data_IF_690021551021
#
_entry.id   IF_690021551021
#
_cell.length_a   1.000
_cell.length_b   1.000
_cell.length_c   1.000
_cell.angle_alpha   90.00
_cell.angle_beta   90.00
_cell.angle_gamma   90.00
#
_symmetry.space_group_name_H-M   'P 1'
#
loop_
_entity.id
_entity.type
_entity.pdbx_description
1 polymer ?
#
# COMPACT_ATOMS: atom_id res chain seq x y z
N UNK A 1 12.63 -29.92 -8.30
CA UNK A 1 13.40 -29.91 -7.46
C UNK A 1 14.63 -29.17 -8.26
N UNK A 2 14.58 -28.41 -7.82
CA UNK A 2 15.75 -27.30 -8.28
C UNK A 2 15.94 -25.80 -7.53
N UNK A 3 15.24 -25.72 -6.56
CA UNK A 3 14.90 -24.40 -5.02
C UNK A 3 16.07 -24.35 -4.44
N UNK A 4 17.15 -25.34 -4.33
CA UNK A 4 17.63 -25.30 -3.56
C UNK A 4 19.65 -25.19 -3.94
N UNK A 5 19.76 -24.60 -4.72
CA UNK A 5 21.16 -23.80 -4.82
C UNK A 5 21.66 -22.26 -3.79
N UNK A 6 21.73 -22.92 -2.38
CA UNK A 6 22.29 -22.16 -1.73
C UNK A 6 23.63 -22.13 -1.75
N UNK A 7 24.26 -21.34 -3.37
CA UNK A 7 25.94 -21.72 -2.83
C UNK A 7 25.98 -20.22 -2.11
N UNK A 8 27.06 -20.45 -0.90
CA UNK A 8 27.71 -19.50 -0.18
C UNK A 8 28.12 -18.29 -0.69
N UNK A 9 28.08 -17.37 -1.53
CA UNK A 9 28.56 -16.12 -1.81
C UNK A 9 28.34 -15.43 -0.77
N UNK A 10 29.58 -14.14 -0.14
CA UNK A 10 29.18 -13.25 0.69
C UNK A 10 28.87 -12.16 -0.18
N UNK A 11 28.09 -12.10 -1.08
CA UNK A 11 27.56 -10.86 -1.50
C UNK A 11 26.61 -10.86 -1.39
N UNK A 12 26.01 -9.86 -0.65
CA UNK A 12 24.18 -9.18 -0.61
C UNK A 12 23.55 -9.33 -1.54
N UNK A 13 24.23 -8.95 -2.91
CA UNK A 13 23.27 -8.84 -4.52
C UNK A 13 23.80 -10.10 -5.14
N UNK A 14 22.93 -11.35 -5.59
CA UNK A 14 23.60 -11.96 -6.46
C UNK A 14 22.39 -12.16 -7.57
N UNK A 15 22.98 -11.82 -8.56
CA UNK A 15 21.68 -12.18 -10.14
C UNK A 15 22.50 -12.97 -10.60
N UNK A 16 21.42 -14.23 -11.19
CA UNK A 16 21.25 -15.47 -11.93
C UNK A 16 20.67 -15.39 -13.01
N UNK A 17 21.55 -15.69 -14.27
CA UNK A 17 20.21 -15.92 -15.34
C UNK A 17 20.63 -17.31 -15.83
N UNK A 18 19.51 -18.19 -16.15
CA UNK A 18 19.35 -19.58 -16.83
C UNK A 18 19.17 -19.60 -17.82
N UNK A 19 19.98 -20.22 -18.14
CA UNK A 19 20.06 -20.82 -19.88
C UNK A 19 19.35 -22.43 -19.78
N UNK A 20 18.51 -23.22 -20.02
CA UNK A 20 18.34 -24.68 -20.12
C UNK A 20 18.67 -25.03 -18.43
N UNK A 21 19.71 -26.25 -18.58
CA UNK A 21 20.23 -26.15 -17.57
C UNK A 21 21.09 -25.95 -16.61
N UNK A 22 21.93 -25.04 -17.40
CA UNK A 22 22.84 -24.00 -16.97
C UNK A 22 22.46 -22.51 -16.19
N UNK A 23 23.23 -22.67 -14.86
CA UNK A 23 23.23 -21.41 -14.25
C UNK A 23 24.47 -20.21 -14.20
N UNK A 24 24.00 -19.01 -14.40
CA UNK A 24 25.17 -18.31 -14.73
C UNK A 24 25.10 -16.69 -13.84
N UNK A 25 26.16 -16.72 -12.92
CA UNK A 25 25.97 -15.72 -12.52
C UNK A 25 27.28 -14.23 -12.85
N UNK A 26 26.61 -13.91 -13.59
CA UNK A 26 27.14 -12.61 -14.70
C UNK A 26 28.31 -11.47 -13.48
N UNK A 27 29.36 -10.82 -14.40
CA UNK A 27 30.11 -9.99 -13.62
C UNK A 27 29.04 -8.81 -14.20
N UNK A 28 28.31 -7.49 -13.31
CA UNK A 28 27.23 -6.56 -13.43
C UNK A 28 28.41 -5.48 -13.36
N UNK A 29 27.82 -4.63 -14.39
CA UNK A 29 28.29 -3.39 -14.24
C UNK A 29 27.19 -2.42 -13.63
N UNK A 30 27.58 -1.56 -12.78
CA UNK A 30 27.00 -0.31 -12.41
C UNK A 30 25.94 -1.04 -11.51
N UNK A 31 24.61 -0.05 -11.72
CA UNK A 31 23.48 -0.04 -10.79
C UNK A 31 22.51 -1.58 -11.68
N UNK A 32 21.95 -1.90 -10.63
CA UNK A 32 21.03 -2.85 -10.66
C UNK A 32 19.90 -2.16 -10.65
N UNK A 33 18.78 -2.07 -11.08
CA UNK A 33 17.63 -1.36 -11.13
C UNK A 33 16.30 -1.72 -11.08
N UNK A 34 15.36 -2.58 -10.05
CA UNK A 34 13.78 -3.02 -9.86
C UNK A 34 13.19 -2.13 -9.88
N UNK A 35 12.14 -1.49 -11.09
CA UNK A 35 11.37 -0.94 -10.67
C UNK A 35 9.69 -1.53 -10.89
N UNK A 36 8.61 -1.07 -9.91
CA UNK A 36 7.77 -1.61 -9.45
C UNK A 36 6.50 -0.65 -9.36
N UNK A 37 5.21 -0.94 -10.22
CA UNK A 37 4.41 -0.13 -10.65
C UNK A 37 3.13 -0.96 -9.95
N UNK A 38 2.36 -0.04 -9.31
CA UNK A 38 1.04 -0.85 -8.68
C UNK A 38 0.12 -1.18 -9.89
N UNK A 39 -0.48 -0.32 -10.79
CA UNK A 39 -1.60 0.07 -12.01
C UNK A 39 -0.45 -0.68 -13.17
N UNK A 40 -1.41 -1.69 -14.31
CA UNK A 40 -1.09 -2.06 -15.15
C UNK A 40 0.07 -2.30 -15.92
N UNK A 41 1.24 -2.37 -15.22
CA UNK A 41 2.64 -2.99 -15.63
C UNK A 41 3.21 -3.72 -14.87
N UNK A 42 4.06 -4.68 -15.74
CA UNK A 42 4.63 -5.49 -14.87
C UNK A 42 5.99 -5.05 -14.26
N UNK A 43 6.98 -5.67 -12.86
CA UNK A 43 7.91 -5.45 -12.30
C UNK A 43 9.07 -5.45 -13.76
N UNK A 44 9.66 -4.52 -13.90
CA UNK A 44 10.81 -4.57 -14.55
C UNK A 44 12.59 -4.58 -13.60
N UNK A 45 13.36 -5.48 -14.13
CA UNK A 45 14.40 -5.39 -13.69
C UNK A 45 15.54 -5.25 -14.96
N UNK A 46 16.30 -4.01 -14.78
CA UNK A 46 17.21 -3.55 -15.95
C UNK A 46 18.65 -3.29 -14.68
N UNK A 47 20.01 -4.06 -15.76
CA UNK A 47 21.38 -4.12 -15.61
C UNK A 47 21.92 -4.18 -17.00
N UNK A 48 23.10 -4.00 -16.48
CA UNK A 48 24.48 -4.11 -17.57
C UNK A 48 25.11 -5.30 -17.05
N UNK A 49 25.76 -6.40 -17.92
CA UNK A 49 26.95 -7.09 -17.79
C UNK A 49 27.89 -7.17 -19.02
N UNK A 50 29.14 -7.74 -18.08
CA UNK A 50 29.82 -7.73 -19.19
C UNK A 50 29.86 -9.34 -20.02
N UNK A 51 29.67 -9.21 -21.28
CA UNK A 51 29.73 -10.72 -21.94
C UNK A 51 31.06 -11.11 -21.81
N UNK A 52 31.19 -12.40 -21.39
CA UNK A 52 32.53 -13.59 -22.05
C UNK A 52 32.07 -14.27 -22.87
N UNK A 53 33.27 -15.17 -23.13
CA UNK A 53 32.65 -16.24 -23.97
C UNK A 53 32.36 -17.99 -23.37
N UNK A 54 31.46 -17.73 -21.85
CA UNK A 54 31.15 -18.56 -21.24
C UNK A 54 29.89 -18.58 -21.22
N UNK A 55 29.53 -17.14 -21.26
CA UNK A 55 27.91 -16.91 -21.04
C UNK A 55 26.83 -17.15 -22.16
N UNK A 56 26.31 -17.87 -21.95
CA UNK A 56 24.98 -18.65 -23.13
C UNK A 56 23.54 -17.97 -22.68
N UNK A 57 22.87 -16.91 -23.42
CA UNK A 57 21.54 -16.64 -23.02
C UNK A 57 21.02 -16.21 -24.21
N UNK A 58 19.74 -16.22 -24.04
CA UNK A 58 19.03 -15.27 -25.07
C UNK A 58 17.72 -14.76 -24.65
N UNK A 59 16.44 -14.28 -25.20
CA UNK A 59 15.31 -13.51 -24.66
C UNK A 59 14.68 -15.11 -24.27
N UNK A 60 13.90 -14.66 -23.33
CA UNK A 60 12.98 -15.70 -22.89
C UNK A 60 14.07 -16.57 -22.02
N UNK A 61 14.98 -16.54 -21.42
CA UNK A 61 15.71 -16.78 -20.49
C UNK A 61 15.06 -16.06 -19.15
N UNK A 62 15.52 -17.22 -18.34
CA UNK A 62 14.77 -16.71 -17.08
C UNK A 62 16.04 -16.07 -16.04
N UNK A 63 15.93 -14.92 -15.57
CA UNK A 63 17.00 -13.79 -14.33
C UNK A 63 15.58 -14.07 -12.95
N UNK A 64 16.57 -14.19 -12.29
CA UNK A 64 16.57 -14.17 -10.84
C UNK A 64 17.64 -13.15 -9.67
N UNK A 65 17.07 -12.01 -9.41
CA UNK A 65 17.39 -11.12 -8.00
C UNK A 65 17.09 -11.96 -6.65
N UNK A 66 18.33 -11.71 -6.24
CA UNK A 66 18.44 -12.09 -4.62
C UNK A 66 19.45 -10.59 -3.77
N UNK A 67 18.45 -10.42 -2.69
CA UNK A 67 19.28 -10.03 -2.11
C UNK A 67 19.21 -10.13 -0.48
N UNK A 68 20.90 -10.42 0.04
CA UNK A 68 20.68 -10.68 1.76
C UNK A 68 20.26 -12.16 1.51
N UNK A 69 20.15 -13.39 0.18
CA UNK A 69 19.70 -14.46 0.35
C UNK A 69 17.98 -14.71 0.27
N UNK A 70 17.66 -13.10 -0.14
CA UNK A 70 15.81 -13.10 -0.05
C UNK A 70 15.98 -12.76 -1.54
N UNK A 71 15.29 -14.03 -2.38
CA UNK A 71 14.84 -14.21 -3.63
C UNK A 71 13.67 -12.92 -3.84
N UNK A 72 14.08 -11.48 -4.60
CA UNK A 72 13.54 -10.42 -4.70
C UNK A 72 12.77 -10.02 -6.20
N UNK A 73 13.36 -10.60 -6.86
CA UNK A 73 12.91 -10.82 -8.48
C UNK A 73 12.64 -11.76 -9.34
N UNK A 74 11.71 -12.75 -9.86
CA UNK A 74 12.28 -13.62 -10.76
C UNK A 74 11.30 -13.13 -11.84
N UNK A 75 11.95 -13.34 -13.16
CA UNK A 75 11.10 -13.03 -14.45
C UNK A 75 12.19 -13.67 -15.73
N UNK A 76 11.92 -12.71 -16.88
CA UNK A 76 12.75 -13.11 -18.29
C UNK A 76 12.94 -11.99 -18.78
N UNK A 77 14.22 -12.59 -19.83
CA UNK A 77 14.86 -11.55 -20.67
C UNK A 77 13.72 -11.33 -21.71
N UNK A 78 13.56 -10.10 -21.74
CA UNK A 78 12.82 -9.09 -22.82
C UNK A 78 13.39 -8.70 -23.86
N UNK A 79 14.66 -7.75 -23.58
CA UNK A 79 15.63 -7.26 -24.56
C UNK A 79 17.19 -7.40 -23.82
N UNK A 80 17.78 -7.17 -25.35
CA UNK A 80 19.34 -7.43 -25.28
C UNK A 80 19.93 -6.20 -26.04
N UNK A 81 20.44 -5.36 -25.23
CA UNK A 81 20.97 -4.29 -25.93
C UNK A 81 22.42 -4.38 -26.16
N UNK A 82 23.40 -4.92 -26.99
CA UNK A 82 24.99 -4.92 -27.07
C UNK A 82 25.41 -3.53 -27.68
N UNK A 83 26.39 -3.21 -26.84
CA UNK A 83 27.71 -2.14 -27.39
C UNK A 83 28.90 -2.77 -28.33
N UNK A 84 29.52 -2.08 -28.27
CA UNK A 84 31.23 -2.31 -28.95
C UNK A 84 32.18 -2.55 -28.12
N UNK A 85 31.70 -2.42 -26.86
CA UNK A 85 32.59 -2.86 -25.19
C UNK A 85 32.27 -3.95 -25.15
N UNK A 86 31.28 -4.79 -25.84
CA UNK A 86 30.73 -5.87 -24.82
C UNK A 86 30.40 -5.70 -23.88
N UNK A 87 29.55 -4.67 -23.36
CA UNK A 87 28.72 -4.54 -22.48
C UNK A 87 27.13 -5.29 -23.30
N UNK A 88 26.56 -5.51 -22.11
CA UNK A 88 24.78 -5.96 -22.90
C UNK A 88 24.08 -5.74 -21.93
N UNK A 89 23.58 -4.31 -22.00
CA UNK A 89 22.28 -4.28 -20.99
C UNK A 89 20.91 -4.91 -21.26
N UNK A 90 20.61 -5.13 -20.33
CA UNK A 90 19.49 -6.40 -20.22
C UNK A 90 18.07 -6.08 -19.79
N UNK A 91 16.93 -5.70 -20.03
CA UNK A 91 15.95 -5.58 -19.52
C UNK A 91 14.98 -7.00 -19.35
N UNK A 92 14.85 -7.12 -18.14
CA UNK A 92 13.26 -8.46 -17.80
C UNK A 92 12.48 -7.45 -17.17
N UNK A 93 11.78 -8.52 -17.32
CA UNK A 93 9.79 -8.19 -16.99
C UNK A 93 9.89 -9.48 -15.88
N UNK A 94 9.35 -9.32 -14.93
CA UNK A 94 8.20 -10.88 -14.47
C UNK A 94 7.16 -11.15 -15.48
N UNK A 95 6.31 -12.11 -14.87
CA UNK A 95 5.31 -12.84 -15.44
C UNK A 95 3.98 -12.10 -15.57
N UNK A 96 3.75 -10.67 -14.92
CA UNK A 96 2.62 -9.92 -14.96
C UNK A 96 2.66 -9.25 -16.40
N UNK A 97 4.39 -9.40 -17.01
CA UNK A 97 4.13 -9.28 -18.75
C UNK A 97 2.92 -9.50 -19.66
N UNK A 98 2.81 -10.67 -19.45
CA UNK A 98 1.90 -11.58 -19.97
C UNK A 98 0.47 -11.16 -20.12
N UNK A 99 0.05 -10.29 -18.72
CA UNK A 99 -1.17 -9.66 -18.69
C UNK A 99 -1.39 -8.32 -20.00
N UNK A 100 -0.34 -7.76 -20.45
CA UNK A 100 -0.06 -7.33 -21.45
C UNK A 100 -0.88 -7.55 -22.94
N UNK A 101 -1.14 -8.98 -22.96
CA UNK A 101 -1.76 -9.53 -24.05
C UNK A 101 -3.15 -8.89 -24.06
N UNK A 102 -3.53 -8.77 -25.21
CA UNK A 102 -5.28 -8.28 -25.53
C UNK A 102 -6.26 -9.63 -25.36
N UNK A 103 -7.47 -9.75 -25.48
CA UNK A 103 -8.25 -11.03 -25.38
C UNK A 103 -9.77 -10.10 -25.54
N UNK A 104 -10.71 -11.46 -25.51
CA UNK A 104 -12.30 -11.46 -25.54
C UNK A 104 -12.28 -12.56 -24.27
N UNK A 105 -13.00 -11.57 -23.11
CA UNK A 105 -13.50 -12.38 -22.02
C UNK A 105 -15.20 -11.84 -21.85
N UNK A 106 -15.70 -13.16 -21.58
CA UNK A 106 -17.11 -13.21 -21.34
C UNK A 106 -17.41 -13.88 -19.58
N UNK A 107 -17.46 -13.49 -18.66
CA UNK A 107 -17.40 -14.02 -17.23
C UNK A 107 -18.68 -13.38 -16.63
N UNK A 108 -19.73 -14.26 -15.79
CA UNK A 108 -21.07 -13.88 -15.34
C UNK A 108 -20.68 -14.28 -13.94
N UNK A 109 -20.89 -13.45 -12.75
CA UNK A 109 -20.98 -13.82 -11.28
C UNK A 109 -19.67 -14.50 -10.65
N UNK A 110 -18.43 -13.68 -10.94
CA UNK A 110 -17.19 -14.48 -10.94
C UNK A 110 -16.78 -13.22 -9.86
N UNK A 111 -15.80 -12.72 -9.05
CA UNK A 111 -15.13 -11.97 -8.56
C UNK A 111 -13.64 -11.96 -9.16
N UNK A 112 -13.23 -10.24 -8.85
CA UNK A 112 -11.95 -10.12 -9.29
C UNK A 112 -10.86 -11.17 -9.06
N UNK A 113 -10.60 -11.47 -8.24
CA UNK A 113 -9.91 -13.20 -7.57
C UNK A 113 -9.89 -13.77 -8.08
N UNK A 114 -11.42 -14.78 -8.59
CA UNK A 114 -11.57 -15.78 -9.68
C UNK A 114 -11.08 -15.09 -10.83
N UNK A 115 -11.90 -13.91 -11.16
CA UNK A 115 -11.22 -13.84 -12.80
C UNK A 115 -9.42 -13.75 -12.86
N UNK A 116 -8.64 -13.21 -11.70
CA UNK A 116 -7.33 -13.49 -12.08
C UNK A 116 -6.64 -14.94 -12.08
N UNK A 117 -7.54 -15.56 -11.04
CA UNK A 117 -7.20 -17.35 -11.18
C UNK A 117 -7.35 -17.94 -12.48
N UNK A 118 -8.47 -17.59 -13.32
CA UNK A 118 -9.22 -18.02 -14.68
C UNK A 118 -7.83 -17.68 -15.53
N UNK A 119 -7.48 -15.90 -15.79
CA UNK A 119 -6.30 -15.94 -16.53
C UNK A 119 -5.39 -16.31 -16.15
N UNK A 120 -5.04 -16.55 -14.95
CA UNK A 120 -3.54 -17.10 -14.38
C UNK A 120 -3.58 -18.70 -15.26
N UNK A 121 -3.93 -19.19 -15.22
CA UNK A 121 -5.02 -20.91 -15.75
C UNK A 121 -4.56 -20.72 -17.76
N UNK A 122 -5.45 -19.96 -18.19
CA UNK A 122 -5.16 -19.60 -19.57
C UNK A 122 -3.84 -19.49 -20.05
N UNK A 123 -3.20 -18.19 -19.43
CA UNK A 123 -2.16 -18.27 -19.87
C UNK A 123 -0.78 -19.10 -19.37
N UNK A 124 -1.44 -20.42 -18.33
CA UNK A 124 -0.22 -21.18 -17.58
C UNK A 124 0.89 -20.08 -16.66
N UNK A 125 0.39 -19.34 -16.11
CA UNK A 125 0.83 -18.34 -15.15
C UNK A 125 0.87 -18.77 -14.14
N UNK A 126 1.72 -18.90 -12.99
CA UNK A 126 1.97 -19.56 -11.67
C UNK A 126 1.32 -18.27 -10.64
N UNK A 127 0.39 -18.91 -9.88
CA UNK A 127 -0.22 -18.31 -8.32
C UNK A 127 0.24 -18.62 -7.22
N UNK A 128 0.07 -17.63 -6.21
CA UNK A 128 0.76 -18.32 -4.78
C UNK A 128 -0.72 -17.97 -3.88
N UNK A 129 -0.64 -17.19 -3.42
CA UNK A 129 -2.05 -16.40 -2.55
C UNK A 129 -2.92 -15.47 -3.61
N UNK A 130 -4.11 -15.66 -3.50
CA UNK A 130 -4.97 -14.89 -4.14
C UNK A 130 -6.28 -14.56 -2.86
N UNK A 131 -5.88 -13.85 -2.60
CA UNK A 131 -7.30 -13.28 -1.94
C UNK A 131 -8.96 -13.31 -2.12
N UNK A 132 -9.83 -13.86 -1.97
CA UNK A 132 -10.81 -13.84 -2.05
C UNK A 132 -11.66 -12.19 -2.10
N UNK A 133 -11.49 -11.24 -3.06
CA UNK A 133 -12.31 -10.48 -3.54
C UNK A 133 -13.85 -9.82 -2.95
N UNK A 134 -14.42 -11.21 -2.91
CA UNK A 134 -15.71 -11.62 -2.44
C UNK A 134 -16.73 -10.44 -3.37
N UNK A 135 -16.67 -9.63 -4.27
CA UNK A 135 -17.78 -8.84 -5.00
C UNK A 135 -18.01 -9.60 -6.31
N UNK A 136 -19.01 -9.77 -6.69
CA UNK A 136 -19.61 -10.08 -8.08
C UNK A 136 -19.58 -9.83 -8.80
N UNK A 137 -19.13 -9.69 -9.86
CA UNK A 137 -18.99 -8.87 -11.64
C UNK A 137 -19.55 -10.08 -12.76
N UNK A 138 -20.45 -9.31 -13.59
CA UNK A 138 -20.66 -9.72 -14.96
C UNK A 138 -20.09 -9.16 -15.92
N UNK A 139 -19.35 -9.25 -17.07
CA UNK A 139 -18.94 -8.55 -18.08
C UNK A 139 -18.24 -9.21 -19.43
N UNK A 140 -18.74 -8.08 -20.51
CA UNK A 140 -18.41 -8.75 -22.06
C UNK A 140 -16.87 -7.73 -21.60
N UNK A 141 -15.60 -8.58 -21.87
CA UNK A 141 -14.85 -7.76 -22.22
C UNK A 141 -14.47 -7.80 -23.76
N UNK A 142 -14.56 -7.15 -24.67
CA UNK A 142 -13.48 -6.84 -25.93
C UNK A 142 -12.46 -7.05 -26.09
N UNK A 143 -11.26 -7.01 -26.37
CA UNK A 143 -10.15 -6.60 -27.44
C UNK A 143 -9.77 -5.91 -26.23
N UNK A 144 -9.38 -6.27 -24.73
CA UNK A 144 -8.89 -5.50 -24.16
C UNK A 144 -7.99 -6.02 -23.17
N UNK A 145 -6.51 -5.18 -22.91
CA UNK A 145 -5.92 -5.96 -22.43
C UNK A 145 -6.13 -7.00 -20.62
N UNK A 146 -5.32 -7.93 -20.21
CA UNK A 146 -5.61 -8.68 -19.55
C UNK A 146 -5.76 -8.12 -18.16
N UNK A 147 -4.40 -7.22 -17.85
CA UNK A 147 -4.09 -5.82 -17.21
C UNK A 147 -5.85 -5.36 -17.32
N UNK A 148 -6.11 -4.48 -18.43
CA UNK A 148 -7.47 -3.61 -17.96
C UNK A 148 -8.38 -4.30 -17.44
N UNK A 149 -8.43 -5.52 -17.80
CA UNK A 149 -9.98 -6.55 -17.42
C UNK A 149 -9.77 -6.96 -15.76
N UNK A 150 -8.69 -6.75 -15.38
CA UNK A 150 -8.05 -7.06 -13.60
C UNK A 150 -8.82 -6.34 -13.20
N UNK A 151 -7.70 -4.72 -13.64
CA UNK A 151 -7.83 -3.64 -13.19
C UNK A 151 -9.35 -2.89 -12.65
N UNK A 152 -9.87 -3.23 -13.98
CA UNK A 152 -11.58 -2.81 -14.00
C UNK A 152 -12.11 -3.53 -13.07
N UNK A 153 -11.97 -4.72 -12.99
CA UNK A 153 -12.73 -6.06 -12.08
C UNK A 153 -12.19 -5.26 -10.20
N UNK A 154 -10.98 -4.71 -9.81
CA UNK A 154 -10.69 -4.54 -8.94
C UNK A 154 -11.27 -3.23 -8.41
N UNK A 155 -11.42 -2.22 -9.48
CA UNK A 155 -11.77 -0.72 -9.15
C UNK A 155 -13.19 -0.88 -8.73
N UNK A 156 -14.16 -1.95 -9.42
CA UNK A 156 -15.47 -2.12 -9.07
C UNK A 156 -15.68 -2.26 -7.79
N UNK A 157 -14.25 -3.83 -7.53
CA UNK A 157 -14.27 -3.66 -5.84
C UNK A 157 -14.52 -2.88 -4.73
N UNK A 158 -13.44 -1.83 -5.04
CA UNK A 158 -12.64 -0.36 -4.13
C UNK A 158 -14.51 0.06 -4.17
N UNK A 159 -15.24 0.34 -5.46
CA UNK A 159 -15.84 1.34 -5.23
C UNK A 159 -17.27 0.73 -4.63
N UNK A 160 -17.32 -0.93 -4.57
CA UNK A 160 -18.62 -1.66 -3.75
C UNK A 160 -18.21 -1.68 -2.73
N UNK A 161 -17.22 -1.86 -2.56
CA UNK A 161 -16.44 -2.87 -0.98
C UNK A 161 -15.68 -2.08 0.26
N UNK A 162 -15.32 -1.13 -0.89
CA UNK A 162 -14.33 0.08 -0.02
C UNK A 162 -13.04 -0.67 0.24
N UNK A 163 -12.44 -1.80 -0.53
CA UNK A 163 -11.52 -2.67 -0.05
C UNK A 163 -10.69 -2.57 -1.35
N UNK A 164 -9.02 -2.15 -1.34
CA UNK A 164 -8.73 -2.14 -2.61
C UNK A 164 -7.45 -3.41 -2.32
N UNK A 165 -7.33 -3.68 -3.27
CA UNK A 165 -6.51 -5.13 -3.60
C UNK A 165 -5.64 -4.64 -4.59
N UNK A 166 -4.28 -5.36 -4.72
CA UNK A 166 -2.85 -5.14 -5.79
C UNK A 166 -2.57 -6.70 -5.74
N UNK A 167 -2.37 -6.42 -7.05
CA UNK A 167 -2.09 -7.51 -8.48
C UNK A 167 -0.22 -7.33 -8.27
N UNK A 168 0.42 -8.54 -7.88
CA UNK A 168 2.00 -7.90 -7.93
C UNK A 168 2.24 -9.94 -8.20
N UNK A 169 3.33 -9.40 -8.51
CA UNK A 169 4.26 -10.58 -8.85
C UNK A 169 5.29 -11.39 -7.54
N UNK A 170 5.35 -12.30 -6.59
CA UNK A 170 5.89 -12.67 -6.00
C UNK A 170 6.76 -13.74 -6.16
N UNK A 171 7.69 -13.89 -6.29
CA UNK A 171 9.63 -14.17 -7.00
C UNK A 171 8.65 -15.53 -7.58
N UNK A 172 8.19 -15.08 -8.96
CA UNK A 172 7.50 -15.73 -10.06
C UNK A 172 6.03 -16.84 -9.47
N UNK A 173 5.25 -15.72 -8.87
CA UNK A 173 4.10 -16.05 -8.54
C UNK A 173 3.25 -15.46 -8.44
N UNK A 174 2.01 -14.94 -8.98
CA UNK A 174 0.93 -13.94 -9.00
C UNK A 174 0.72 -13.94 -7.18
N UNK A 175 0.55 -12.61 -6.80
CA UNK A 175 -0.23 -12.89 -5.31
C UNK A 175 -0.61 -11.54 -6.24
N UNK A 176 -2.40 -11.46 -5.32
CA UNK A 176 -3.37 -10.65 -4.97
C UNK A 176 -3.83 -10.50 -3.36
N UNK A 177 -3.26 -9.11 -3.02
CA UNK A 177 -3.54 -8.88 -1.63
C UNK A 177 -4.37 -7.88 -0.80
N UNK A 178 -4.92 -7.65 -0.23
CA UNK A 178 -5.53 -5.96 0.11
C UNK A 178 -4.72 -5.35 0.77
N UNK A 179 -4.65 -4.53 0.55
CA UNK A 179 -3.91 -3.06 0.74
C UNK A 179 -3.84 -2.92 2.21
N UNK A 180 -4.65 -2.83 3.09
CA UNK A 180 -4.88 -3.33 4.20
C UNK A 180 -4.04 -4.26 4.96
N UNK A 181 -3.42 -4.90 4.45
CA UNK A 181 -2.82 -6.07 4.99
C UNK A 181 -1.34 -5.82 4.61
N UNK A 182 -0.84 -4.79 3.89
CA UNK A 182 0.50 -4.30 3.14
C UNK A 182 0.75 -3.30 3.97
N UNK A 183 0.82 -3.03 5.09
CA UNK A 183 1.27 -2.56 6.15
C UNK A 183 2.79 -2.61 6.32
N UNK A 184 3.68 -1.74 5.96
CA UNK A 184 5.18 -2.21 6.90
C UNK A 184 5.05 -0.61 8.09
N UNK A 185 6.45 -0.91 9.08
CA UNK A 185 6.75 -0.24 9.39
C UNK A 185 7.80 0.64 9.45
N UNK A 186 8.50 0.19 8.00
CA UNK A 186 9.48 1.24 7.55
C UNK A 186 8.59 2.77 7.72
N UNK A 187 9.43 3.80 8.32
CA UNK A 187 8.91 5.35 8.70
C UNK A 187 10.09 5.32 7.58
N UNK A 188 9.24 6.86 6.56
CA UNK A 188 9.38 7.86 5.80
C UNK A 188 9.99 8.96 6.49
N UNK A 189 10.71 9.58 6.59
CA UNK A 189 11.28 10.99 7.74
C UNK A 189 12.01 11.91 7.14
N UNK A 190 12.30 12.77 7.85
CA UNK A 190 13.57 13.62 7.60
C UNK A 190 14.68 13.21 7.34
N UNK A 191 15.23 11.75 8.23
CA UNK A 191 16.70 11.63 8.10
C UNK A 191 17.03 10.51 7.30
N UNK A 192 16.19 9.68 6.82
CA UNK A 192 16.04 8.85 5.50
C UNK A 192 15.91 9.26 4.05
N UNK A 193 15.52 10.49 3.65
CA UNK A 193 14.98 11.27 2.52
C UNK A 193 16.08 11.98 2.19
N UNK A 194 16.55 12.26 1.05
CA UNK A 194 17.43 12.93 0.57
C UNK A 194 17.02 14.33 0.00
N UNK A 195 15.38 13.80 -1.00
CA UNK A 195 14.99 14.95 -1.52
C UNK A 195 13.40 14.26 -1.97
N UNK A 196 12.42 15.74 -1.54
CA UNK A 196 11.37 14.73 -2.14
C UNK A 196 10.31 16.42 -2.77
N UNK A 197 9.24 15.97 -3.85
CA UNK A 197 8.37 16.81 -4.10
C UNK A 197 7.05 16.33 -3.76
N UNK A 198 6.09 17.61 -3.30
CA UNK A 198 4.93 17.54 -2.49
C UNK A 198 3.99 17.83 -3.55
N UNK A 199 3.07 17.60 -4.10
CA UNK A 199 1.98 17.73 -4.57
C UNK A 199 0.66 17.74 -4.17
N UNK A 200 -0.88 18.83 -4.08
CA UNK A 200 -1.39 18.97 -3.47
C UNK A 200 -2.47 19.08 -4.77
N UNK A 201 -3.69 18.32 -5.00
CA UNK A 201 -4.06 18.85 -6.36
C UNK A 201 -5.65 18.78 -5.93
N UNK A 202 -6.62 19.41 -7.28
CA UNK A 202 -8.35 19.63 -7.05
C UNK A 202 -8.17 19.24 -8.60
N UNK A 203 -7.58 18.99 -9.47
CA UNK A 203 -7.57 19.22 -10.87
C UNK A 203 -8.11 17.70 -11.25
N UNK A 204 -7.75 16.22 -11.13
CA UNK A 204 -8.16 15.14 -10.91
C UNK A 204 -8.29 14.50 -9.90
N UNK A 205 -9.23 13.47 -10.12
CA UNK A 205 -10.26 12.61 -9.43
C UNK A 205 -10.57 13.59 -8.12
N UNK A 206 -10.96 14.35 -8.43
CA UNK A 206 -11.54 15.18 -7.25
C UNK A 206 -12.80 15.71 -7.68
N UNK A 207 -13.76 15.38 -7.17
CA UNK A 207 -15.37 16.03 -7.35
C UNK A 207 -16.50 16.21 -6.15
N UNK A 208 -16.94 17.26 -6.20
CA UNK A 208 -17.54 18.39 -5.42
C UNK A 208 -18.58 17.47 -5.50
N UNK A 209 -19.41 16.52 -6.37
CA UNK A 209 -20.89 16.38 -7.43
C UNK A 209 -21.29 15.49 -8.10
N UNK A 210 -21.14 14.22 -7.53
CA UNK A 210 -21.80 13.08 -8.36
C UNK A 210 -23.02 12.87 -8.93
N UNK A 211 -23.08 13.04 -10.03
CA UNK A 211 -24.39 12.82 -10.90
C UNK A 211 -24.55 11.13 -11.42
N UNK A 212 -25.42 10.37 -11.09
CA UNK A 212 -26.08 8.89 -11.71
C UNK A 212 -26.83 8.82 -12.63
N UNK A 213 -27.58 8.34 -13.65
CA UNK A 213 -28.33 8.43 -14.63
C UNK A 213 -28.19 6.88 -14.81
N UNK A 214 -29.47 6.30 -14.90
CA UNK A 214 -30.53 5.12 -14.68
C UNK A 214 -31.24 5.58 -16.34
N UNK A 215 -31.43 4.67 -17.39
CA UNK A 215 -32.06 4.36 -18.37
C UNK A 215 -33.25 3.76 -17.53
N UNK A 216 -34.37 4.65 -17.70
CA UNK A 216 -36.11 3.87 -17.28
C UNK A 216 -36.52 3.59 -18.28
N UNK A 217 -36.47 2.03 -18.50
CA UNK A 217 -37.71 1.86 -20.12
C UNK A 217 -38.97 1.52 -19.95
N UNK A 218 -39.24 2.02 -18.57
CA UNK A 218 -41.00 1.61 -18.51
C UNK A 218 -41.29 3.16 -18.58
N UNK A 219 -40.70 4.50 -18.24
CA UNK A 219 -41.30 5.77 -18.67
C UNK A 219 -40.08 6.44 -19.96
N UNK A 220 -39.21 6.17 -20.60
CA UNK A 220 -38.75 6.51 -21.57
C UNK A 220 -37.71 7.25 -20.73
N UNK A 221 -37.65 7.78 -19.83
CA UNK A 221 -36.50 8.81 -19.03
C UNK A 221 -35.45 8.21 -18.30
N UNK A 222 -34.40 9.01 -17.87
CA UNK A 222 -33.69 8.92 -17.08
C UNK A 222 -34.15 9.66 -15.82
N UNK A 223 -33.66 8.54 -14.86
CA UNK A 223 -33.40 8.76 -13.42
C UNK A 223 -32.58 9.47 -13.17
N UNK A 224 -32.42 10.32 -12.46
CA UNK A 224 -31.01 11.16 -12.00
C UNK A 224 -30.72 11.41 -10.52
N UNK A 225 -29.62 10.92 -10.11
CA UNK A 225 -29.60 10.99 -8.71
C UNK A 225 -28.54 11.55 -8.49
N UNK A 226 -28.60 12.50 -7.43
CA UNK A 226 -26.75 13.43 -7.35
C UNK A 226 -26.80 13.35 -5.93
N UNK A 227 -25.28 12.93 -5.67
CA UNK A 227 -24.91 13.62 -4.28
C UNK A 227 -24.07 14.64 -4.18
N UNK A 228 -23.85 15.57 -3.37
CA UNK A 228 -23.03 16.83 -3.65
C UNK A 228 -22.66 17.24 -2.05
N UNK A 229 -21.27 18.09 -2.11
CA UNK A 229 -20.72 18.48 -1.18
C UNK A 229 -20.79 20.17 -1.17
N UNK A 230 -21.72 21.03 -0.31
CA UNK A 230 -22.01 22.28 -1.13
C UNK A 230 -20.68 23.53 -0.11
N UNK A 231 -20.16 22.55 0.96
CA UNK A 231 -18.66 23.04 1.64
C UNK A 231 -17.63 23.17 0.43
N UNK A 232 -17.22 22.30 -0.19
CA UNK A 232 -16.54 22.22 -1.03
C UNK A 232 -16.97 22.57 -2.48
N UNK A 233 -18.27 22.50 -2.29
CA UNK A 233 -18.70 23.26 -3.90
C UNK A 233 -17.93 25.19 -4.13
N UNK A 234 -18.55 25.53 -2.69
CA UNK A 234 -18.44 27.06 -2.11
C UNK A 234 -16.77 26.93 -2.06
N UNK A 235 -15.87 26.40 -2.05
CA UNK A 235 -14.76 26.38 -2.28
C UNK A 235 -13.73 26.31 -3.30
N UNK A 236 -14.22 24.85 -4.13
CA UNK A 236 -13.15 24.71 -5.04
C UNK A 236 -14.31 24.54 -6.65
N UNK A 237 -15.71 25.19 -6.52
CA UNK A 237 -16.65 25.15 -7.30
C UNK A 237 -16.56 23.76 -7.78
N UNK A 238 -18.01 23.30 -9.08
CA UNK A 238 -18.85 22.21 -9.20
C UNK A 238 -17.89 21.43 -10.07
N UNK A 239 -16.90 20.72 -9.27
CA UNK A 239 -16.74 19.42 -9.85
C UNK A 239 -16.97 17.99 -9.91
N UNK A 240 -17.64 17.32 -11.00
CA UNK A 240 -18.70 16.66 -11.30
C UNK A 240 -18.43 15.74 -12.43
N UNK A 241 -18.43 14.46 -11.32
CA UNK A 241 -18.72 12.90 -11.96
C UNK A 241 -20.03 12.94 -12.32
N UNK A 242 -19.86 12.53 -13.34
CA UNK A 242 -21.10 11.83 -14.58
C UNK A 242 -20.99 10.40 -14.53
N UNK A 243 -21.34 9.40 -14.10
CA UNK A 243 -21.73 8.12 -14.56
C UNK A 243 -23.16 7.15 -15.27
N UNK A 244 -23.46 6.58 -16.05
CA UNK A 244 -24.80 5.61 -16.29
C UNK A 244 -24.24 4.63 -15.47
N UNK A 245 -25.56 4.18 -14.86
CA UNK A 245 -25.62 2.65 -13.95
C UNK A 245 -26.38 1.71 -14.70
N UNK A 246 -26.93 0.65 -14.50
CA UNK A 246 -27.19 -0.59 -14.76
C UNK A 246 -28.49 -0.37 -14.46
N UNK A 247 -29.05 -0.50 -15.56
CA UNK A 247 -30.90 -0.46 -15.27
C UNK A 247 -31.30 -1.19 -14.23
N UNK A 248 -30.84 -2.22 -13.88
CA UNK A 248 -31.66 -2.83 -13.16
C UNK A 248 -31.04 -2.63 -11.49
N UNK A 249 -30.07 -1.49 -11.79
CA UNK A 249 -29.57 -1.37 -9.90
C UNK A 249 -31.14 -0.72 -9.08
N UNK A 250 -31.11 -0.96 -8.16
CA UNK A 250 -32.19 -0.45 -7.49
C UNK A 250 -32.15 1.42 -7.37
N UNK A 251 -32.92 2.09 -6.70
CA UNK A 251 -32.95 3.34 -6.20
C UNK A 251 -32.05 3.54 -5.40
N UNK A 252 -32.52 2.87 -4.11
CA UNK A 252 -31.68 2.15 -2.80
C UNK A 252 -30.29 2.31 -3.18
N UNK A 253 -29.50 1.26 -4.19
CA UNK A 253 -27.89 1.22 -4.42
C UNK A 253 -27.30 1.80 -5.18
N UNK A 254 -28.19 2.78 -5.87
CA UNK A 254 -27.74 4.29 -6.89
C UNK A 254 -27.90 5.14 -5.94
N UNK A 255 -28.30 5.50 -5.04
CA UNK A 255 -28.14 6.38 -4.01
C UNK A 255 -26.86 5.90 -2.54
N UNK A 256 -26.74 4.95 -2.26
CA UNK A 256 -25.77 4.68 -2.26
C UNK A 256 -24.45 4.45 -2.41
N UNK A 257 -24.32 4.25 -3.71
CA UNK A 257 -23.03 4.30 -5.12
C UNK A 257 -22.66 6.15 -5.12
N UNK A 258 -23.89 6.92 -4.98
CA UNK A 258 -23.50 8.06 -5.07
C UNK A 258 -22.96 8.74 -3.65
N UNK A 259 -22.76 8.28 -2.35
CA UNK A 259 -22.56 8.76 -1.38
C UNK A 259 -21.37 7.95 -1.37
N UNK A 260 -21.15 6.75 -1.74
CA UNK A 260 -19.66 6.06 -1.66
C UNK A 260 -18.99 6.99 -2.61
N UNK A 261 -19.18 7.39 -3.59
CA UNK A 261 -18.53 7.81 -5.25
C UNK A 261 -18.18 9.37 -4.69
N UNK A 262 -18.67 10.13 -3.36
CA UNK A 262 -19.28 11.40 -3.08
C UNK A 262 -17.64 11.52 -1.93
N UNK A 263 -17.59 10.09 -0.60
CA UNK A 263 -16.83 10.18 0.21
C UNK A 263 -15.09 9.81 -0.52
N UNK A 264 -15.74 9.24 -1.51
CA UNK A 264 -14.33 8.55 -1.80
C UNK A 264 -13.41 9.54 -2.91
N UNK A 265 -14.03 10.60 -3.21
CA UNK A 265 -13.12 11.45 -4.18
C UNK A 265 -13.68 12.92 -4.08
N UNK A 266 -14.19 13.14 -2.72
CA UNK A 266 -14.58 14.76 -2.48
C UNK A 266 -13.12 14.95 -1.42
N UNK A 267 -12.25 14.91 -2.27
CA UNK A 267 -10.99 15.24 -1.01
C UNK A 267 -9.95 15.33 -2.01
N UNK A 268 -8.88 16.50 -2.08
CA UNK A 268 -7.55 16.92 -2.50
C UNK A 268 -7.18 15.52 -2.83
N UNK A 269 -6.28 15.19 -3.72
CA UNK A 269 -5.61 14.73 -4.28
C UNK A 269 -4.12 14.69 -3.57
N UNK A 270 -3.38 13.91 -2.66
CA UNK A 270 -2.05 13.97 -2.23
C UNK A 270 -1.08 13.15 -3.18
N UNK A 271 0.05 13.62 -3.96
CA UNK A 271 1.42 12.49 -4.23
C UNK A 271 2.65 13.33 -3.40
N UNK A 272 3.29 12.36 -3.48
CA UNK A 272 4.55 12.54 -2.83
C UNK A 272 5.77 11.50 -2.71
N UNK A 273 6.85 12.49 -3.49
CA UNK A 273 7.94 11.78 -4.46
C UNK A 273 8.98 11.77 -3.62
N UNK A 274 9.54 10.70 -3.33
CA UNK A 274 11.42 10.78 -2.43
C UNK A 274 11.64 10.02 -3.37
N UNK A 275 13.45 10.32 -3.58
CA UNK A 275 14.37 10.33 -3.62
C UNK A 275 15.44 10.16 -2.89
N UNK A 276 16.34 9.18 -3.35
CA UNK A 276 17.32 8.08 -2.45
C UNK A 276 17.01 7.85 -1.36
N UNK A 277 16.11 7.37 -0.84
CA UNK A 277 15.15 6.84 0.36
C UNK A 277 16.35 5.47 0.78
N UNK A 278 16.73 5.42 2.10
CA UNK A 278 17.60 4.04 2.26
C UNK A 278 16.52 2.72 1.94
N UNK A 279 17.61 2.08 1.51
CA UNK A 279 16.64 0.74 0.87
C UNK A 279 16.16 -0.49 1.79
N UNK A 280 14.79 -0.66 1.22
CA UNK A 280 13.88 -1.54 2.49
C UNK A 280 13.30 -2.71 0.70
N UNK A 281 13.38 -4.19 0.76
CA UNK A 281 13.45 -4.88 0.08
C UNK A 281 11.57 -5.35 0.20
N UNK A 282 11.21 -4.97 1.37
CA UNK A 282 9.90 -5.11 1.52
C UNK A 282 8.68 -4.28 0.76
N UNK A 283 9.45 -2.80 0.66
CA UNK A 283 8.83 -2.20 0.06
C UNK A 283 8.51 -1.94 -1.77
N UNK A 284 7.19 -2.53 -1.87
CA UNK A 284 6.67 -2.40 -2.73
C UNK A 284 5.34 -1.94 -3.17
N UNK A 285 5.27 -1.38 -4.73
CA UNK A 285 3.97 -1.11 -4.91
C UNK A 285 2.73 -1.65 -4.49
N UNK A 286 2.00 -0.73 -3.98
CA UNK A 286 0.90 -1.50 -2.63
C UNK A 286 0.45 -1.38 -1.41
N UNK A 287 2.11 -1.27 -1.29
CA UNK A 287 2.20 -1.14 0.46
C UNK A 287 1.88 0.19 1.13
N UNK A 288 1.84 0.13 2.21
CA UNK A 288 0.98 1.03 3.37
C UNK A 288 2.16 1.42 4.34
N UNK A 289 2.87 2.87 3.71
CA UNK A 289 4.51 3.10 3.93
C UNK A 289 4.26 4.23 5.23
N UNK A 290 4.64 4.04 7.06
CA UNK A 290 3.69 5.87 7.23
C UNK A 290 4.73 6.72 7.11
N UNK A 291 4.47 8.05 7.17
CA UNK A 291 5.16 8.82 6.42
C UNK A 291 5.18 10.35 7.63
N UNK A 292 6.40 10.61 8.10
CA UNK A 292 6.35 11.48 8.60
C UNK A 292 7.17 12.64 8.66
N UNK A 293 7.36 14.17 8.04
CA UNK A 293 7.90 14.86 7.47
C UNK A 293 7.29 15.97 7.65
N UNK A 294 8.14 17.15 7.97
CA UNK A 294 7.82 18.32 8.15
C UNK A 294 8.62 19.13 6.94
N UNK A 295 7.65 19.41 6.24
CA UNK A 295 7.69 20.78 4.83
C UNK A 295 7.82 21.64 5.31
N UNK A 296 7.83 22.46 6.83
CA UNK A 296 7.66 23.73 7.04
C UNK A 296 6.61 24.21 6.80
N UNK A 297 5.34 24.02 6.23
CA UNK A 297 4.10 24.52 5.84
C UNK A 297 3.37 23.89 6.05
N UNK A 298 3.46 22.67 5.66
CA UNK A 298 2.49 21.18 6.02
C UNK A 298 3.68 20.27 6.92
N UNK A 299 2.72 19.53 7.65
CA UNK A 299 2.87 18.26 8.03
C UNK A 299 2.47 17.02 7.63
N UNK A 300 3.40 16.26 7.26
CA UNK A 300 2.70 14.60 6.94
C UNK A 300 2.62 13.77 8.11
N UNK A 301 1.45 13.13 8.63
CA UNK A 301 1.92 12.35 9.46
C UNK A 301 0.92 11.51 9.21
N UNK A 302 0.59 10.41 8.45
CA UNK A 302 -0.14 9.65 7.82
C UNK A 302 0.43 9.07 6.85
N UNK A 303 -0.35 7.35 6.90
CA UNK A 303 0.23 6.28 5.71
C UNK A 303 -0.21 7.03 4.46
N UNK A 304 0.65 6.58 4.01
CA UNK A 304 0.74 6.87 2.38
C UNK A 304 0.99 5.47 1.26
N UNK A 305 0.57 5.28 0.42
CA UNK A 305 0.39 4.25 -0.42
C UNK A 305 0.97 3.95 -1.50
N UNK A 306 2.16 3.58 -1.23
CA UNK A 306 3.50 3.20 -2.38
C UNK A 306 2.55 2.83 -3.95
N UNK A 307 2.48 3.92 -5.42
CA UNK A 307 2.35 3.84 -6.30
C UNK A 307 2.91 2.92 -6.91
N UNK A 308 4.49 3.95 -7.43
CA UNK A 308 5.49 3.11 -7.48
C UNK A 308 6.99 2.80 -6.61
N UNK A 309 7.97 2.49 -6.77
CA UNK A 309 9.03 2.27 -6.35
C UNK A 309 9.98 1.72 -7.16
N UNK A 310 11.24 2.09 -7.41
CA UNK A 310 12.57 2.16 -7.83
C UNK A 310 13.48 2.06 -6.99
N UNK A 311 13.97 0.22 -7.05
CA UNK A 311 15.28 0.21 -5.93
C UNK A 311 16.48 0.29 -6.83
N UNK A 312 17.16 0.67 -6.52
CA UNK A 312 18.55 1.21 -6.79
C UNK A 312 19.80 -0.05 -5.99
N UNK A 313 20.21 -1.01 -6.58
CA UNK A 313 21.55 -1.86 -5.66
C UNK A 313 22.89 -1.29 -6.83
N UNK A 314 23.58 -0.99 -5.62
CA UNK A 314 25.26 -0.39 -6.39
C UNK A 314 25.95 -0.74 -5.05
N UNK A 315 26.92 -1.07 -5.64
CA UNK A 315 27.95 -1.26 -4.69
C UNK A 315 27.46 -1.95 -3.23
N UNK A 316 27.13 -2.53 -3.33
CA UNK A 316 26.45 -3.52 -1.40
C UNK A 316 25.30 -2.60 -1.30
N UNK A 317 25.27 -1.10 -1.67
CA UNK A 317 23.97 -0.20 -0.95
C UNK A 317 22.90 -0.49 -1.45
N UNK A 318 21.94 -0.20 -1.16
CA UNK A 318 20.26 -0.20 -1.48
C UNK A 318 19.52 1.09 -1.13
N UNK A 319 19.47 1.71 -2.29
CA UNK A 319 18.48 3.16 -2.16
C UNK A 319 17.08 2.65 -2.95
N UNK A 320 16.01 3.76 -2.73
CA UNK A 320 14.63 3.63 -3.16
C UNK A 320 14.54 4.77 -3.79
N UNK A 321 13.87 5.23 -4.70
CA UNK A 321 12.94 6.40 -5.08
C UNK A 321 11.63 5.87 -4.83
N UNK A 322 10.81 6.51 -4.47
CA UNK A 322 8.98 6.42 -4.31
C UNK A 322 8.02 7.61 -4.66
N UNK A 323 7.30 6.87 -5.35
CA UNK A 323 5.87 7.66 -5.58
C UNK A 323 4.95 7.56 -4.53
N UNK A 324 4.49 7.91 -3.38
CA UNK A 324 3.36 8.00 -2.27
C UNK A 324 2.44 8.62 -2.97
N UNK A 325 1.44 8.09 -2.51
CA UNK A 325 -0.18 8.92 -2.80
C UNK A 325 -0.84 8.27 -1.18
N UNK A 326 -1.89 9.36 -1.13
CA UNK A 326 -3.13 9.34 -0.06
C UNK A 326 -3.42 7.63 0.06
N UNK A 327 -3.46 7.47 1.19
CA UNK A 327 -3.25 5.73 1.55
C UNK A 327 -4.24 5.98 3.09
N UNK A 328 -4.18 6.60 3.97
CA UNK A 328 -4.72 6.55 5.17
C UNK A 328 -6.03 5.86 5.64
N UNK A 329 -7.32 6.05 3.62
CA UNK A 329 -8.53 5.30 4.23
C UNK A 329 -7.86 3.78 4.56
N UNK A 330 -7.36 3.81 3.65
CA UNK A 330 -7.00 2.00 3.46
C UNK A 330 -6.06 1.52 4.50
N UNK A 331 -5.75 2.21 5.39
CA UNK A 331 -4.98 1.64 6.63
C UNK A 331 -6.05 1.61 7.45
N UNK A 332 -7.22 2.14 7.94
CA UNK A 332 -7.68 2.23 8.77
C UNK A 332 -8.94 0.67 8.71
N UNK A 333 -8.78 0.27 7.50
CA UNK A 333 -9.71 -0.68 7.28
C UNK A 333 -9.44 -2.59 8.25
N UNK A 334 -8.47 -2.54 8.49
CA UNK A 334 -7.73 -3.72 8.83
C UNK A 334 -8.35 -4.13 10.08
N UNK A 335 -9.05 -3.14 10.79
CA UNK A 335 -9.55 -3.59 12.53
C UNK A 335 -10.95 -3.76 12.35
N UNK A 336 -12.03 -4.16 11.43
CA UNK A 336 -13.55 -4.50 11.21
C UNK A 336 -13.85 -6.00 10.79
N UNK A 337 -12.84 -6.46 10.44
CA UNK A 337 -13.37 -8.18 9.82
C UNK A 337 -13.41 -9.60 10.67
N UNK A 338 -13.38 -8.98 12.13
CA UNK A 338 -13.07 -10.45 12.68
C UNK A 338 -13.53 -10.20 13.85
N UNK A 339 -15.68 -10.37 13.40
CA UNK A 339 -16.37 -10.69 14.68
C UNK A 339 -17.89 -11.02 14.02
N UNK A 340 -17.81 -12.15 13.89
CA UNK A 340 -18.92 -12.80 13.49
C UNK A 340 -19.47 -13.87 14.26
N UNK A 341 -20.12 -13.27 15.61
CA UNK A 341 -20.55 -14.34 15.94
C UNK A 341 -22.06 -14.19 16.83
N UNK A 342 -23.03 -14.62 16.49
CA UNK A 342 -24.59 -14.44 16.62
C UNK A 342 -24.52 -14.55 18.68
N UNK A 343 -25.73 -13.15 19.06
CA UNK A 343 -26.44 -13.52 20.09
C UNK A 343 -27.63 -12.80 19.98
N UNK A 344 -28.80 -12.83 20.13
CA UNK A 344 -29.55 -11.91 20.13
C UNK A 344 -29.86 -11.45 21.78
N UNK A 345 -30.04 -10.22 22.18
CA UNK A 345 -31.03 -10.16 22.80
C UNK A 345 -31.61 -8.67 23.24
N UNK A 346 -32.62 -8.38 23.05
CA UNK A 346 -33.38 -6.90 23.77
C UNK A 346 -33.11 -6.50 24.43
N UNK A 347 -33.17 -5.16 24.49
CA UNK A 347 -33.95 -4.22 25.80
C UNK A 347 -33.01 -3.61 26.86
N UNK A 348 -32.59 -2.73 27.34
CA UNK A 348 -33.01 -1.67 28.05
C UNK A 348 -32.14 -0.16 28.10
N UNK A 349 -32.97 0.93 28.54
CA UNK A 349 -32.11 2.03 28.63
C UNK A 349 -32.34 2.44 30.00
N UNK A 350 -30.69 2.70 30.52
CA UNK A 350 -30.38 4.19 31.57
C UNK A 350 -29.22 4.32 31.96
N UNK A 351 -29.45 5.77 31.82
CA UNK A 351 -27.91 7.01 31.48
C UNK A 351 -27.22 6.85 33.03
N UNK A 352 -26.04 6.43 33.02
CA UNK A 352 -25.20 6.66 33.82
C UNK A 352 -23.32 6.86 33.15
N UNK A 353 -22.78 7.97 33.82
CA UNK A 353 -20.97 7.66 33.06
C UNK A 353 -20.65 6.41 32.99
N UNK A 354 -19.99 5.81 32.38
CA UNK A 354 -19.81 4.47 31.54
C UNK A 354 -17.98 4.73 31.96
N UNK A 355 -17.67 3.88 32.92
CA UNK A 355 -16.40 2.91 33.04
C UNK A 355 -16.17 2.53 31.71
N UNK A 356 -14.70 3.10 31.55
CA UNK A 356 -14.31 2.04 30.26
C UNK A 356 -14.07 0.71 30.57
N UNK A 357 -14.91 -0.14 29.83
CA UNK A 357 -13.76 -1.56 29.87
C UNK A 357 -12.77 -1.65 29.43
N UNK A 358 -11.68 -2.09 29.54
CA UNK A 358 -10.55 -2.34 28.35
C UNK A 358 -11.00 -3.29 27.38
N UNK A 359 -11.03 -3.35 26.00
CA UNK A 359 -11.01 -4.39 25.58
C UNK A 359 -10.08 -5.51 25.53
N UNK A 360 -10.08 -6.98 24.68
CA UNK A 360 -9.04 -7.40 25.13
C UNK A 360 -7.72 -7.03 24.16
N UNK A 361 -7.75 -6.50 23.11
CA UNK A 361 -6.81 -5.89 22.38
C UNK A 361 -6.03 -4.38 22.93
N UNK A 362 -6.70 -4.05 23.48
CA UNK A 362 -6.29 -3.00 24.46
C UNK A 362 -5.30 -3.20 26.16
N UNK A 363 -5.71 -4.82 26.07
CA UNK A 363 -5.02 -5.43 27.18
C UNK A 363 -3.93 -5.87 26.90
N UNK A 364 -4.17 -6.40 25.32
CA UNK A 364 -2.65 -7.00 24.86
C UNK A 364 -1.85 -5.69 24.36
N UNK A 365 -2.67 -4.92 24.09
CA UNK A 365 -1.07 -3.84 23.17
C UNK A 365 -0.20 -3.15 24.88
N UNK A 366 -1.33 -2.89 25.77
CA UNK A 366 -1.10 -2.09 27.38
C UNK A 366 0.20 -2.81 27.59
N UNK A 367 0.01 -4.83 27.47
CA UNK A 367 0.74 -5.33 28.06
C UNK A 367 2.55 -5.65 27.01
N UNK A 368 2.59 -5.43 25.77
CA UNK A 368 3.35 -5.16 24.76
C UNK A 368 4.37 -3.64 24.86
N UNK A 369 3.60 -2.82 25.47
CA UNK A 369 3.83 -1.71 25.31
C UNK A 369 4.82 -1.80 27.03
N UNK A 370 4.03 -2.11 28.13
CA UNK A 370 5.03 -2.15 29.36
C UNK A 370 6.35 -3.38 29.10
N UNK A 371 6.06 -4.29 28.45
CA UNK A 371 7.15 -4.51 28.35
C UNK A 371 8.65 -4.07 27.06
N UNK A 372 8.18 -2.77 26.37
CA UNK A 372 9.08 -1.99 26.42
C UNK A 372 9.36 -1.16 26.95
N UNK A 373 8.68 -0.73 27.56
CA UNK A 373 9.01 0.87 27.94
C UNK A 373 10.02 0.37 29.66
N UNK A 374 10.94 1.36 29.85
CA UNK A 374 11.99 1.43 30.99
C UNK A 374 11.59 2.51 31.68
N UNK A 375 12.55 2.85 32.33
CA UNK A 375 12.75 3.82 33.13
C UNK A 375 11.25 4.68 33.76
N UNK A 376 10.91 5.97 33.59
CA UNK A 376 9.81 7.07 33.77
C UNK A 376 9.14 6.33 32.52
N UNK A 377 9.14 5.59 31.91
CA UNK A 377 7.89 5.31 30.61
C UNK A 377 7.52 4.07 31.20
N UNK A 378 7.97 3.67 32.10
CA UNK A 378 7.86 1.46 32.53
C UNK A 378 6.08 1.75 33.57
N UNK A 379 5.33 1.28 33.38
CA UNK A 379 4.13 0.99 33.32
C UNK A 379 2.89 1.97 33.03
N UNK A 380 2.94 2.62 32.10
CA UNK A 380 2.37 4.01 31.44
C UNK A 380 1.60 3.17 30.21
N UNK A 381 1.86 2.02 29.88
CA UNK A 381 1.49 1.66 28.28
C UNK A 381 -0.11 1.69 28.37
N UNK A 382 -1.00 1.74 29.65
CA UNK A 382 -2.18 1.94 29.77
C UNK A 382 -2.67 3.70 29.79
N UNK A 383 -2.06 4.34 30.22
CA UNK A 383 -2.34 5.79 29.81
C UNK A 383 -2.22 6.02 27.86
N UNK A 384 -1.20 5.59 27.36
CA UNK A 384 -1.02 5.72 26.33
C UNK A 384 -2.03 5.06 24.90
N UNK A 385 -2.63 3.48 25.60
CA UNK A 385 -3.90 3.16 24.86
C UNK A 385 -4.91 3.84 25.04
N UNK A 386 -5.01 4.48 26.51
CA UNK A 386 -5.78 5.33 26.79
C UNK A 386 -6.25 6.12 25.83
N UNK A 387 -5.09 7.26 26.11
CA UNK A 387 -5.41 8.91 25.40
C UNK A 387 -5.33 8.52 23.39
N UNK A 388 -4.58 7.28 23.02
CA UNK A 388 -4.72 7.04 21.99
C UNK A 388 -5.89 6.87 21.27
N UNK A 389 -6.52 5.93 21.98
CA UNK A 389 -7.91 5.75 21.52
C UNK A 389 -9.08 6.46 21.34
N UNK A 390 -8.90 8.22 22.60
CA UNK A 390 -9.65 8.89 22.78
C UNK A 390 -9.47 10.25 22.00
N UNK A 391 -8.33 10.25 21.24
CA UNK A 391 -8.05 10.84 20.25
C UNK A 391 -7.36 10.06 18.46
N UNK A 392 -7.62 9.10 18.88
CA UNK A 392 -7.90 7.80 17.65
C UNK A 392 -6.68 7.94 16.57
N UNK A 393 -5.91 7.89 17.80
CA UNK A 393 -4.37 7.71 16.85
C UNK A 393 -3.63 6.49 17.24
N UNK A 394 -2.80 5.85 16.89
CA UNK A 394 -2.04 4.62 16.57
C UNK A 394 -1.06 4.34 18.41
N UNK A 395 -1.55 4.07 19.37
CA UNK A 395 -0.70 3.80 20.65
C UNK A 395 0.72 3.01 20.21
N UNK A 396 1.36 1.98 19.74
CA UNK A 396 2.19 2.03 19.30
C UNK A 396 3.03 2.58 18.72
N UNK A 397 2.40 3.92 18.08
CA UNK A 397 3.32 4.80 17.39
C UNK A 397 3.66 5.56 18.53
N UNK A 398 2.68 6.26 18.76
CA UNK A 398 2.83 7.06 20.51
C UNK A 398 3.87 6.80 21.37
N UNK A 399 3.83 5.60 21.76
CA UNK A 399 5.07 4.88 22.28
C UNK A 399 6.33 5.08 21.75
N UNK A 400 6.50 4.88 20.00
CA UNK A 400 7.88 4.57 19.83
C UNK A 400 8.24 6.10 19.91
N UNK A 401 7.45 7.22 19.14
CA UNK A 401 7.84 8.55 19.67
C UNK A 401 8.41 8.96 20.75
N UNK A 402 7.84 8.82 21.97
CA UNK A 402 7.73 8.54 23.31
C UNK A 402 9.26 8.20 23.81
N UNK A 403 9.35 6.78 23.45
CA UNK A 403 10.35 5.86 23.22
C UNK A 403 12.30 6.83 22.80
N UNK A 404 12.01 7.12 21.55
CA UNK A 404 12.93 8.13 20.90
C UNK A 404 13.58 9.60 21.83
N UNK A 405 12.03 10.64 21.87
CA UNK A 405 12.33 11.78 22.02
C UNK A 405 13.07 11.94 23.86
N UNK A 406 12.78 10.58 24.12
CA UNK A 406 13.18 10.61 25.98
C UNK A 406 14.20 9.64 26.48
N UNK A 407 14.67 8.85 25.11
CA UNK A 407 15.50 7.69 25.65
C UNK A 407 14.90 6.92 26.01
N UNK A 408 13.62 6.36 26.08
CA UNK A 408 13.46 5.39 26.72
C UNK A 408 12.48 5.90 28.51
N UNK A 409 12.34 6.81 28.42
CA UNK A 409 12.16 7.94 29.64
C UNK A 409 13.17 8.27 30.77
N UNK A 410 14.42 7.96 29.97
CA UNK A 410 15.88 8.26 30.92
C UNK A 410 16.00 9.90 30.83
N UNK A 411 15.81 10.74 29.72
CA UNK A 411 16.10 12.02 29.50
C UNK A 411 15.64 13.12 30.93
N UNK A 412 16.65 14.23 30.98
CA UNK A 412 15.74 14.91 32.47
C UNK A 412 14.52 15.67 32.04
N UNK A 413 13.99 15.84 30.71
CA UNK A 413 12.76 16.48 30.36
C UNK A 413 12.01 15.41 30.85
N UNK A 414 12.16 14.06 30.66
CA UNK A 414 10.87 13.13 31.10
C UNK A 414 10.87 12.93 32.27
N UNK A 415 12.03 12.99 33.36
CA UNK A 415 12.39 12.55 34.29
C UNK A 415 11.76 13.55 35.56
N UNK A 416 12.29 15.01 35.26
CA UNK A 416 12.17 16.10 35.90
C UNK A 416 10.60 16.91 35.60
N UNK A 417 10.33 16.81 34.56
CA UNK A 417 8.84 17.94 33.62
C UNK A 417 7.62 16.94 33.19
N UNK A 418 7.83 15.58 33.46
CA UNK A 418 6.67 14.60 33.19
C UNK A 418 6.73 15.22 31.07
N UNK A 419 7.56 15.51 30.55
CA UNK A 419 7.40 15.98 29.29
C UNK A 419 8.04 14.77 28.40
N UNK A 420 6.81 13.93 27.78
CA UNK A 420 7.32 12.42 26.97
C UNK A 420 7.35 12.79 25.89
N UNK A 421 7.26 13.99 24.75
CA UNK A 421 7.15 14.07 23.43
C UNK A 421 8.15 15.05 23.26
N UNK A 422 9.46 15.90 23.89
CA UNK A 422 10.65 16.54 23.60
C UNK A 422 9.64 18.05 23.46
N UNK A 423 8.53 18.33 24.06
CA UNK A 423 7.93 19.30 24.14
C UNK A 423 9.00 20.76 24.59
N UNK A 424 9.11 21.81 23.64
CA UNK A 424 10.02 22.69 24.13
C UNK A 424 9.59 23.71 24.94
N UNK A 425 10.14 23.67 26.34
CA UNK A 425 9.81 24.32 27.07
C UNK A 425 8.94 24.27 27.84
N UNK A 426 8.51 23.17 27.25
CA UNK A 426 6.84 22.59 28.72
C UNK A 426 6.88 21.69 29.87
N UNK A 427 6.78 21.56 31.30
CA UNK A 427 6.60 21.16 31.95
C UNK A 427 5.02 20.89 32.62
N UNK A 428 4.39 19.55 33.07
CA UNK A 428 3.48 18.80 33.13
C UNK A 428 3.35 18.37 34.73
N UNK A 429 2.15 18.57 35.12
CA UNK A 429 1.95 18.45 36.60
C UNK A 429 1.99 16.81 36.92
N UNK A 430 1.86 15.82 36.05
CA UNK A 430 1.78 14.60 36.28
C UNK A 430 2.38 14.00 34.79
N UNK A 431 2.39 12.33 35.03
CA UNK A 431 2.41 11.15 34.07
C UNK A 431 1.57 10.94 33.02
N UNK A 432 0.23 11.50 33.57
CA UNK A 432 -0.78 11.21 32.67
C UNK A 432 -0.83 12.52 31.84
N UNK A 433 -0.65 13.69 32.66
CA UNK A 433 -1.36 15.31 31.91
C UNK A 433 0.09 14.65 30.95
N UNK A 434 1.54 14.69 31.16
CA UNK A 434 2.02 14.70 29.66
C UNK A 434 2.37 14.20 28.49
N UNK A 435 1.73 12.82 28.73
CA UNK A 435 1.36 11.39 28.15
C UNK A 435 -0.13 12.42 27.20
N UNK A 436 -0.98 12.64 27.80
CA UNK A 436 -2.35 13.04 27.20
C UNK A 436 -1.93 14.51 26.20
N UNK A 437 -1.36 15.37 26.61
CA UNK A 437 -0.61 16.43 26.09
C UNK A 437 0.66 16.28 24.99
N UNK A 438 0.60 15.42 25.01
CA UNK A 438 2.11 14.63 23.97
C UNK A 438 1.33 14.35 23.12
N UNK A 439 0.28 13.30 23.03
CA UNK A 439 -0.59 12.71 22.08
C UNK A 439 -1.92 13.68 21.68
N UNK A 440 -2.26 14.27 22.34
CA UNK A 440 -3.31 15.47 21.65
C UNK A 440 -2.57 16.22 21.06
N UNK A 441 -1.44 16.78 20.90
CA UNK A 441 -0.81 17.56 20.45
C UNK A 441 0.25 16.77 18.90
N UNK A 442 0.27 15.50 18.97
CA UNK A 442 0.60 14.71 17.74
C UNK A 442 -0.88 14.43 16.93
N UNK A 443 -1.86 14.64 17.64
CA UNK A 443 -3.37 14.05 17.29
C UNK A 443 -3.79 15.12 15.94
#
# INVERSE_FOLDING_TARGET
MADDLVLANDRDIRLVIAHWEDFYEPVVLDNITWEIERRGSPSKLEFTIVMDDILQFCEGNSVRLYYKGIGIFYGYIFQKKRDKENHIKIVAYDQLRYFKNKDTYVYSNKTASELVKMLAKDFNLKYNVIEDTKYKISRVEENKTLFDMILTALDDTLREKKEMYVLYDDFGRLTLKNVASMKLDTVMNNDVIEDFDYNSSIDSDTYTKIKLVRDNEETSKRDVYIAQDSAHMRSWGILQMFETVDKNMSEAEIKQKCDILLKLYNKKTKSLSLKNVLGDIRVRAGCLVPVFLDLGDIELQNYMLVEKVKHTFENNSHFMDLTLVDGDEFASYSSSSYSSGNTNNKDEKKNGPAQSTTSKEDNDMINKLNKVFKNKLSNTGSIFVKYSNAYKVNAALMAAISIHETGNGSSSLCKNKNNFFGMKGMSFGSVDEGIKRGISNLS
#
